data_IF_916366882802
#
_entry.id   IF_916366882802
#
_cell.length_a   1.000
_cell.length_b   1.000
_cell.length_c   1.000
_cell.angle_alpha   90.00
_cell.angle_beta   90.00
_cell.angle_gamma   90.00
#
_symmetry.space_group_name_H-M   'P 1'
#
loop_
_entity.id
_entity.type
_entity.pdbx_description
1 polymer ?
#
# COMPACT_ATOMS: atom_id res chain seq x y z
N UNK A 1 -11.79 4.23 -22.19
CA UNK A 1 -10.20 4.75 -20.63
C UNK A 1 -10.88 4.33 -20.05
N UNK A 2 -10.87 3.19 -18.81
CA UNK A 2 -11.06 2.66 -17.77
C UNK A 2 -10.91 3.69 -17.03
N UNK A 3 -12.09 3.97 -15.38
CA UNK A 3 -12.30 5.51 -14.45
C UNK A 3 -11.29 5.00 -13.66
N UNK A 4 -10.06 3.99 -13.34
CA UNK A 4 -9.24 3.81 -12.61
C UNK A 4 -8.04 4.38 -12.92
N UNK A 5 -8.08 4.28 -14.62
CA UNK A 5 -6.52 5.31 -15.29
C UNK A 5 -6.85 6.17 -15.44
N UNK A 6 -7.97 7.08 -15.58
CA UNK A 6 -8.95 8.34 -15.23
C UNK A 6 -8.14 9.07 -13.98
N UNK A 7 -8.22 8.70 -12.63
CA UNK A 7 -8.13 8.77 -11.32
C UNK A 7 -6.40 8.43 -11.06
N UNK A 8 -5.58 8.63 -11.94
CA UNK A 8 -4.38 8.74 -11.64
C UNK A 8 -3.65 7.49 -11.26
N UNK A 9 -4.25 6.12 -11.23
CA UNK A 9 -4.18 5.20 -10.67
C UNK A 9 -3.47 3.89 -10.85
N UNK A 10 -2.04 3.64 -10.82
CA UNK A 10 -1.12 2.50 -11.85
C UNK A 10 -1.78 1.41 -11.19
N UNK A 11 -1.63 0.77 -12.45
CA UNK A 11 -1.94 -0.96 -12.51
C UNK A 11 -1.81 -1.62 -11.42
N UNK A 12 -0.59 -1.55 -10.83
CA UNK A 12 -0.15 -2.71 -9.55
C UNK A 12 -0.95 -1.70 -8.37
N UNK A 13 -1.40 -0.36 -8.49
CA UNK A 13 -2.82 -0.19 -7.05
C UNK A 13 -3.85 -0.87 -7.48
N UNK A 14 -4.46 -0.76 -8.37
CA UNK A 14 -5.73 -1.35 -9.17
C UNK A 14 -5.79 -2.45 -8.52
N UNK A 15 -4.38 -3.35 -8.99
CA UNK A 15 -4.64 -4.94 -8.62
C UNK A 15 -4.72 -5.26 -6.90
N UNK A 16 -4.11 -4.40 -6.51
CA UNK A 16 -3.55 -4.54 -4.98
C UNK A 16 -5.14 -4.20 -4.05
N UNK A 17 -5.79 -3.47 -4.55
CA UNK A 17 -7.18 -2.80 -4.08
C UNK A 17 -7.99 -3.77 -4.33
N UNK A 18 -8.17 -4.31 -5.58
CA UNK A 18 -8.82 -5.29 -6.02
C UNK A 18 -9.19 -6.55 -5.17
N UNK A 19 -7.88 -7.16 -5.35
CA UNK A 19 -7.44 -8.24 -3.94
C UNK A 19 -7.74 -8.04 -3.14
N UNK A 20 -7.68 -7.30 -2.14
CA UNK A 20 -7.96 -6.57 -0.83
C UNK A 20 -9.93 -6.56 -0.70
N UNK A 21 -10.40 -6.57 -1.68
CA UNK A 21 -11.95 -6.16 -1.78
C UNK A 21 -12.41 -7.94 -1.50
N UNK A 22 -11.64 -9.05 -2.69
CA UNK A 22 -11.96 -10.02 -2.57
C UNK A 22 -11.53 -10.74 -1.56
N UNK A 23 -10.65 -10.71 -0.71
CA UNK A 23 -10.25 -11.52 0.22
C UNK A 23 -10.86 -10.99 1.37
N UNK A 24 -11.89 -9.73 1.24
CA UNK A 24 -12.21 -9.05 2.52
C UNK A 24 -13.76 -9.86 2.47
N UNK A 25 -13.82 -10.59 1.12
CA UNK A 25 -15.28 -11.39 0.58
C UNK A 25 -15.36 -12.70 0.81
N UNK A 26 -14.35 -13.15 1.56
CA UNK A 26 -13.84 -14.57 1.59
C UNK A 26 -14.77 -15.09 3.00
N UNK A 27 -14.63 -16.57 3.19
CA UNK A 27 -15.09 -16.97 4.59
C UNK A 27 -14.10 -16.46 5.62
N UNK A 28 -14.76 -16.20 6.35
CA UNK A 28 -13.72 -16.21 8.18
C UNK A 28 -12.33 -17.09 7.92
N UNK A 29 -12.72 -18.21 7.99
CA UNK A 29 -11.50 -19.38 7.85
C UNK A 29 -10.28 -19.06 7.13
N UNK A 30 -10.98 -19.06 6.16
CA UNK A 30 -9.68 -18.88 4.83
C UNK A 30 -8.99 -17.38 4.87
N UNK A 31 -9.75 -15.98 5.29
CA UNK A 31 -9.51 -14.67 5.71
C UNK A 31 -8.37 -14.36 6.54
N UNK A 32 -8.25 -15.17 7.53
CA UNK A 32 -7.12 -14.94 8.97
C UNK A 32 -5.65 -15.31 8.16
N UNK A 33 -5.84 -16.48 6.94
CA UNK A 33 -4.40 -16.41 6.44
C UNK A 33 -3.93 -15.43 5.07
N UNK A 34 -4.84 -14.74 4.67
CA UNK A 34 -4.72 -14.26 3.23
C UNK A 34 -4.74 -12.57 3.83
N UNK A 35 -5.21 -12.53 5.39
CA UNK A 35 -5.00 -11.26 5.59
C UNK A 35 -3.71 -10.45 5.90
N UNK A 36 -2.48 -11.35 6.07
CA UNK A 36 -1.05 -11.23 6.64
C UNK A 36 -1.02 -10.34 5.48
N UNK A 37 -1.04 -10.75 4.29
CA UNK A 37 -0.39 -10.17 2.80
C UNK A 37 -0.73 -8.82 2.70
N UNK A 38 -1.58 -8.33 3.56
CA UNK A 38 -1.88 -6.45 3.90
C UNK A 38 -0.84 -5.60 4.63
N UNK A 39 -0.52 -6.45 5.75
CA UNK A 39 0.20 -5.51 7.14
C UNK A 39 1.45 -5.64 5.93
N UNK A 40 2.11 -4.10 6.34
CA UNK A 40 3.44 -3.83 5.94
C UNK A 40 3.94 -2.72 6.69
N UNK A 41 4.86 -2.55 7.10
CA UNK A 41 5.29 -1.77 8.57
C UNK A 41 6.76 -1.34 7.78
N UNK A 42 7.02 -0.85 6.40
CA UNK A 42 7.78 -0.31 5.97
C UNK A 42 8.05 0.99 5.75
N UNK A 43 9.26 1.02 6.12
CA UNK A 43 10.04 2.85 6.22
C UNK A 43 10.52 3.02 4.75
N UNK A 44 9.57 4.49 4.09
CA UNK A 44 10.86 4.41 2.76
C UNK A 44 11.18 5.83 3.08
N UNK A 45 12.58 6.26 2.69
CA UNK A 45 13.19 7.09 2.94
C UNK A 45 13.79 7.67 1.71
N UNK A 46 13.09 9.13 1.13
CA UNK A 46 13.78 9.45 0.04
C UNK A 46 14.90 10.13 0.24
N UNK A 47 15.78 9.91 -0.07
CA UNK A 47 17.48 9.99 -0.49
C UNK A 47 18.13 11.34 -1.41
N UNK A 48 18.33 12.52 -1.07
CA UNK A 48 19.10 13.50 -2.11
C UNK A 48 20.13 14.13 -2.12
N UNK A 49 20.77 14.02 -2.83
CA UNK A 49 22.30 14.71 -2.67
C UNK A 49 23.58 14.20 -1.50
N UNK A 50 22.73 12.66 -1.06
CA UNK A 50 23.31 11.68 -0.06
C UNK A 50 22.51 12.17 0.99
N UNK A 51 22.18 12.81 1.65
CA UNK A 51 21.02 13.13 2.51
C UNK A 51 19.78 12.47 2.81
N UNK A 52 19.32 12.42 3.45
CA UNK A 52 17.48 11.64 3.74
C UNK A 52 16.96 13.20 4.27
N UNK A 53 16.38 13.42 3.38
CA UNK A 53 15.38 14.43 2.75
C UNK A 53 13.85 14.39 3.51
N UNK A 54 13.71 12.61 3.30
CA UNK A 54 12.02 12.64 4.04
C UNK A 54 11.83 11.27 4.45
N UNK A 55 11.62 10.81 5.27
CA UNK A 55 11.30 9.55 5.62
C UNK A 55 9.31 9.42 5.56
N UNK A 56 8.78 8.84 5.08
CA UNK A 56 7.92 8.49 5.71
C UNK A 56 7.29 7.01 5.84
N UNK A 57 6.39 6.98 6.89
CA UNK A 57 6.39 5.22 7.07
C UNK A 57 4.98 5.27 6.17
N UNK A 58 5.10 3.42 5.66
CA UNK A 58 4.73 2.98 5.07
C UNK A 58 2.91 2.75 5.64
N UNK A 59 3.20 2.22 6.93
CA UNK A 59 2.00 1.71 7.33
C UNK A 59 0.63 2.86 7.92
N UNK A 60 1.64 4.00 8.44
CA UNK A 60 0.62 4.88 9.32
C UNK A 60 0.53 6.16 7.74
N UNK A 61 1.23 6.41 6.88
CA UNK A 61 1.20 7.17 5.53
C UNK A 61 1.62 8.80 6.32
N UNK A 62 2.34 8.57 7.47
CA UNK A 62 2.74 10.29 8.20
C UNK A 62 3.92 10.18 8.10
N UNK A 63 4.52 11.17 7.39
CA UNK A 63 6.21 11.64 6.93
C UNK A 63 6.31 12.01 8.77
N UNK A 64 7.81 10.81 8.92
CA UNK A 64 8.45 11.03 10.41
C UNK A 64 9.13 12.23 10.26
N UNK A 65 8.98 13.57 10.44
CA UNK A 65 10.16 14.70 10.14
C UNK A 65 11.13 13.77 11.43
N UNK A 66 12.36 13.88 10.95
CA UNK A 66 13.91 13.83 11.28
C UNK A 66 13.94 14.29 12.84
#
# INVERSE_FOLDING_TARGET
MSAWKKAGISINKYFAVSAKTVTKALKPELQAKASRRYITEVKVQQIKNGEAVKVTDLSSGKDLTL
#
